data_IF_966390349353
#
_entry.id   IF_966390349353
#
_cell.length_a   1.000
_cell.length_b   1.000
_cell.length_c   1.000
_cell.angle_alpha   90.00
_cell.angle_beta   90.00
_cell.angle_gamma   90.00
#
_symmetry.space_group_name_H-M   'P 1'
#
loop_
_entity.id
_entity.type
_entity.pdbx_description
1 polymer ?
#
# COMPACT_ATOMS: atom_id res chain seq x y z
N UNK A 1 4.87 11.63 6.95
CA UNK A 1 4.01 10.64 7.00
C UNK A 1 2.58 10.56 6.63
N UNK A 2 2.25 9.79 5.84
CA UNK A 2 0.86 9.39 5.14
C UNK A 2 0.18 8.08 6.28
N UNK A 3 -0.74 8.19 6.85
CA UNK A 3 -1.08 7.03 7.67
C UNK A 3 -2.57 7.10 7.40
N UNK A 4 -3.44 5.90 7.31
CA UNK A 4 -5.19 5.77 7.58
C UNK A 4 -5.09 5.88 9.54
N UNK A 5 -6.25 6.35 9.49
CA UNK A 5 -6.43 6.61 11.02
C UNK A 5 -7.79 5.11 11.02
N UNK A 6 -7.31 3.95 11.83
CA UNK A 6 -8.49 3.13 11.94
C UNK A 6 -10.03 3.68 12.72
N UNK A 7 -9.81 4.48 13.77
CA UNK A 7 -10.27 4.99 14.69
C UNK A 7 -11.47 5.97 13.82
N UNK A 8 -10.85 6.25 12.60
CA UNK A 8 -12.21 7.45 12.21
C UNK A 8 -12.82 6.62 11.12
N UNK A 9 -13.78 6.28 10.28
CA UNK A 9 -14.29 5.34 9.45
C UNK A 9 -13.82 4.06 9.37
N UNK A 10 -13.15 3.39 10.26
CA UNK A 10 -12.36 2.15 10.12
C UNK A 10 -11.40 2.20 8.83
N UNK A 11 -10.59 3.18 8.89
CA UNK A 11 -9.81 4.27 8.09
C UNK A 11 -9.98 4.26 6.22
N UNK A 12 -11.10 3.81 6.26
CA UNK A 12 -11.60 3.99 4.99
C UNK A 12 -11.01 5.24 3.80
N UNK A 13 -11.21 5.16 3.19
CA UNK A 13 -10.96 6.73 2.34
C UNK A 13 -12.23 7.31 1.71
N UNK A 14 -12.17 8.46 1.66
CA UNK A 14 -13.43 9.13 1.44
C UNK A 14 -12.82 9.91 0.98
N UNK A 15 -13.65 10.94 0.06
CA UNK A 15 -13.44 12.20 -0.62
C UNK A 15 -12.35 13.14 -0.25
N UNK A 16 -12.83 13.17 0.86
CA UNK A 16 -11.66 14.16 1.73
C UNK A 16 -10.38 13.77 1.93
N UNK A 17 -10.46 12.62 2.45
CA UNK A 17 -8.92 12.02 2.93
C UNK A 17 -7.96 11.61 1.63
N UNK A 18 -8.91 11.28 0.38
CA UNK A 18 -8.13 11.29 -0.75
C UNK A 18 -7.46 12.85 -1.61
N UNK A 19 -8.39 13.73 -0.93
CA UNK A 19 -8.21 14.87 -1.76
C UNK A 19 -7.16 15.43 -0.86
N UNK A 20 -6.98 15.33 0.39
CA UNK A 20 -5.68 15.68 1.18
C UNK A 20 -4.55 15.38 1.27
N UNK A 21 -4.69 13.80 0.96
CA UNK A 21 -3.44 12.49 0.61
C UNK A 21 -3.15 12.92 -0.44
N UNK A 22 -3.58 13.49 -1.67
CA UNK A 22 -3.01 13.44 -2.77
C UNK A 22 -2.85 14.98 -2.92
N UNK A 23 -3.01 15.67 -2.11
CA UNK A 23 -2.75 17.31 -1.98
C UNK A 23 -0.96 17.21 -1.03
N UNK A 24 -1.22 16.64 -0.11
CA UNK A 24 0.23 16.55 0.50
C UNK A 24 0.96 15.60 0.00
N UNK A 25 0.69 14.40 -0.03
CA UNK A 25 2.03 13.82 -1.29
C UNK A 25 2.46 14.51 -2.39
N UNK A 26 1.73 15.81 -2.78
CA UNK A 26 2.37 16.16 -4.14
C UNK A 26 3.04 17.43 -3.62
N UNK A 27 2.70 18.00 -2.55
CA UNK A 27 3.60 19.27 -1.48
C UNK A 27 5.25 18.57 -0.81
N UNK A 28 4.81 17.46 -1.17
CA UNK A 28 6.33 16.55 -0.17
C UNK A 28 7.16 15.99 -1.33
N UNK A 29 6.87 15.97 -2.96
CA UNK A 29 7.10 15.87 -3.86
C UNK A 29 8.03 17.05 -4.51
N UNK A 30 7.45 18.14 -4.49
CA UNK A 30 7.55 19.48 -4.77
C UNK A 30 9.20 20.30 -4.12
N UNK A 31 8.98 19.53 -2.67
CA UNK A 31 9.87 20.09 -1.85
C UNK A 31 10.95 18.89 -1.50
N UNK A 32 11.07 18.07 -2.29
CA UNK A 32 11.92 16.95 -1.99
C UNK A 32 11.46 16.43 -0.81
N UNK A 33 10.76 15.86 -0.28
CA UNK A 33 10.41 15.28 0.91
C UNK A 33 9.89 13.79 0.97
N UNK A 34 10.77 13.03 1.39
CA UNK A 34 10.52 11.59 1.04
C UNK A 34 9.58 11.54 1.95
N UNK A 35 8.75 10.57 1.92
CA UNK A 35 7.63 9.66 2.13
C UNK A 35 7.42 8.11 2.81
N UNK A 36 6.82 8.01 3.89
CA UNK A 36 6.45 6.76 4.66
C UNK A 36 5.04 7.02 4.55
N UNK A 37 4.59 5.74 4.08
CA UNK A 37 2.94 5.84 3.96
C UNK A 37 2.98 3.99 5.17
N UNK A 38 1.79 4.85 6.24
CA UNK A 38 1.53 3.75 7.15
C UNK A 38 -0.09 3.17 6.71
N UNK A 39 -0.37 1.58 6.32
CA UNK A 39 -1.14 1.15 5.25
C UNK A 39 -2.13 0.53 6.90
N UNK A 40 -3.65 1.09 6.75
CA UNK A 40 -4.44 0.34 7.31
C UNK A 40 -5.78 0.47 7.14
N UNK A 41 -6.04 0.09 5.59
CA UNK A 41 -7.68 0.73 5.02
C UNK A 41 -8.30 -0.29 4.33
N UNK A 42 -9.06 -0.12 4.67
CA UNK A 42 -10.23 -1.50 4.43
C UNK A 42 -10.94 -1.22 2.59
N UNK A 43 -10.54 -0.16 2.28
CA UNK A 43 -11.52 0.04 0.87
C UNK A 43 -11.89 1.65 0.95
N UNK A 44 -12.58 1.92 -0.34
CA UNK A 44 -13.07 3.04 -0.36
C UNK A 44 -14.24 2.97 0.69
N UNK A 45 -14.58 4.19 0.90
CA UNK A 45 -15.96 4.49 1.83
C UNK A 45 -16.84 4.24 0.68
N UNK A 46 -17.99 3.87 0.73
CA UNK A 46 -19.50 3.54 -0.23
C UNK A 46 -20.22 3.98 0.39
N UNK A 47 -21.48 4.10 -0.51
CA UNK A 47 -22.32 5.30 -0.49
C UNK A 47 -22.73 6.03 -1.44
N UNK A 48 -24.15 6.37 -1.85
CA UNK A 48 -24.32 7.25 -2.95
C UNK A 48 -24.10 8.61 -2.81
N UNK A 49 -23.53 8.90 -1.38
CA UNK A 49 -23.45 10.22 -1.16
C UNK A 49 -21.46 10.72 -1.31
N UNK A 50 -20.64 9.12 -1.04
CA UNK A 50 -18.89 9.18 -1.63
C UNK A 50 -19.17 9.44 -3.06
N UNK A 51 -20.11 8.35 -3.88
CA UNK A 51 -20.21 8.42 -5.25
C UNK A 51 -20.62 10.09 -6.20
N UNK A 52 -21.44 10.60 -5.71
CA UNK A 52 -21.79 11.99 -6.26
C UNK A 52 -20.81 13.05 -5.38
N UNK A 53 -20.07 13.01 -4.57
CA UNK A 53 -18.87 13.42 -4.10
C UNK A 53 -17.65 13.00 -4.87
N UNK A 54 -17.52 12.20 -5.39
CA UNK A 54 -16.92 12.10 -6.44
C UNK A 54 -15.61 10.95 -6.26
N UNK A 55 -16.00 9.96 -5.32
CA UNK A 55 -14.48 8.96 -4.65
C UNK A 55 -13.47 8.78 -5.46
N UNK A 56 -14.54 8.22 -6.97
CA UNK A 56 -13.28 7.57 -7.80
C UNK A 56 -12.69 8.99 -7.94
N UNK A 57 -13.21 10.04 -8.72
CA UNK A 57 -12.38 10.87 -9.10
C UNK A 57 -10.84 11.76 -8.27
N UNK A 58 -11.13 11.59 -7.02
CA UNK A 58 -10.60 11.84 -6.24
C UNK A 58 -9.36 10.73 -5.45
N UNK A 59 -9.99 9.32 -5.46
CA UNK A 59 -8.77 8.47 -5.49
C UNK A 59 -8.44 8.67 -6.63
N UNK A 60 -8.60 8.50 -8.24
CA UNK A 60 -7.26 8.96 -8.93
C UNK A 60 -6.59 10.19 -8.97
N UNK A 61 -7.07 11.27 -8.42
CA UNK A 61 -6.27 12.19 -8.03
C UNK A 61 -4.93 12.00 -6.93
N UNK A 62 -4.96 10.71 -5.64
CA UNK A 62 -4.52 10.30 -4.72
C UNK A 62 -3.51 9.36 -5.42
N UNK A 63 -4.26 8.48 -6.58
CA UNK A 63 -3.72 7.54 -7.58
C UNK A 63 -2.35 7.97 -8.21
N UNK A 64 -2.28 9.47 -9.10
CA UNK A 64 -1.79 10.15 -9.52
C UNK A 64 -0.80 10.53 -9.30
N UNK A 65 -0.95 11.11 -7.71
CA UNK A 65 0.17 11.76 -7.15
C UNK A 65 1.07 10.81 -6.34
N UNK A 66 0.90 9.98 -6.00
CA UNK A 66 2.05 8.96 -5.83
C UNK A 66 2.68 8.26 -6.95
N UNK A 67 1.29 8.11 -8.27
CA UNK A 67 3.00 7.32 -9.81
C UNK A 67 3.73 8.73 -10.09
N UNK A 68 3.01 10.39 -9.65
CA UNK A 68 4.23 10.87 -10.46
C UNK A 68 5.02 11.32 -9.52
N UNK A 69 5.07 10.96 -8.22
CA UNK A 69 6.05 11.70 -7.66
C UNK A 69 7.47 10.28 -7.46
N UNK A 70 8.49 11.62 -7.65
CA UNK A 70 9.64 11.54 -7.44
C UNK A 70 11.25 10.78 -6.57
N UNK A 71 9.92 11.61 -5.54
CA UNK A 71 11.05 11.26 -4.39
C UNK A 71 10.95 9.98 -3.45
N UNK A 72 11.53 9.48 -2.73
CA UNK A 72 11.94 8.00 -1.95
C UNK A 72 10.54 7.75 -1.23
N UNK A 73 9.57 6.22 -1.88
CA UNK A 73 9.00 6.03 -1.35
C UNK A 73 8.43 4.99 -0.55
N UNK A 74 8.46 4.59 0.73
CA UNK A 74 7.90 3.51 1.30
C UNK A 74 6.90 2.88 1.99
N UNK A 75 6.77 2.08 2.27
CA UNK A 75 5.09 1.85 2.54
C UNK A 75 5.43 0.51 2.99
N UNK A 76 4.72 0.74 4.50
CA UNK A 76 4.33 -0.39 5.45
C UNK A 76 2.81 -0.52 5.75
N UNK A 77 2.30 -2.04 4.89
CA UNK A 77 1.59 -2.33 5.40
C UNK A 77 1.20 -2.56 6.82
N UNK A 78 0.33 -2.36 7.63
CA UNK A 78 0.12 -2.54 9.06
C UNK A 78 -1.00 -3.74 9.44
N UNK A 79 -2.21 -3.94 8.96
CA UNK A 79 -2.96 -4.44 8.98
C UNK A 79 -3.93 -4.61 7.79
N UNK A 80 -5.10 -3.76 7.55
CA UNK A 80 -6.04 -3.89 6.34
C UNK A 80 -5.18 -3.34 4.96
N UNK A 81 -5.28 -4.26 4.17
CA UNK A 81 -5.01 -3.42 2.67
C UNK A 81 -5.49 -4.23 1.68
N UNK A 82 -6.58 -3.56 1.26
CA UNK A 82 -7.85 -4.23 0.44
C UNK A 82 -8.02 -3.29 -0.38
N UNK A 83 -8.28 -4.00 -1.80
CA UNK A 83 -8.76 -3.50 -3.31
C UNK A 83 -8.19 -2.33 -3.91
N UNK A 84 -8.76 -1.35 -4.45
CA UNK A 84 -8.51 -0.17 -5.25
C UNK A 84 -8.08 0.74 -3.85
N UNK A 85 -8.15 0.81 -3.00
CA UNK A 85 -7.50 1.77 -1.81
C UNK A 85 -6.45 1.10 -1.43
N UNK A 86 -5.59 -0.25 -1.38
CA UNK A 86 -4.44 -0.55 -1.16
C UNK A 86 -3.99 -0.22 -2.43
N UNK A 87 -4.27 0.01 -3.81
CA UNK A 87 -3.36 0.27 -4.64
C UNK A 87 -2.89 1.83 -4.83
N UNK A 88 -4.19 2.39 -4.41
CA UNK A 88 -3.79 3.99 -3.89
C UNK A 88 -2.82 4.40 -2.67
N UNK A 89 -2.83 3.71 -2.14
CA UNK A 89 -1.65 3.96 -0.58
C UNK A 89 -0.47 3.85 -0.81
N UNK A 90 0.40 4.03 -2.09
CA UNK A 90 1.45 4.22 -2.63
C UNK A 90 1.92 2.16 -2.84
N UNK A 91 1.39 1.74 -2.87
CA UNK A 91 1.23 0.28 -3.31
C UNK A 91 2.73 0.26 -4.39
N UNK A 92 3.42 -1.05 -4.75
CA UNK A 92 4.21 -1.51 -5.68
C UNK A 92 3.48 -1.59 -7.12
N UNK A 93 2.27 -1.71 -7.45
CA UNK A 93 1.84 -1.00 -8.55
C UNK A 93 1.75 0.61 -9.27
N UNK A 94 1.71 1.39 -8.25
CA UNK A 94 2.35 2.46 -8.33
C UNK A 94 3.62 3.42 -8.55
N UNK A 95 4.47 2.67 -8.51
CA UNK A 95 6.16 1.86 -8.20
C UNK A 95 6.37 2.99 -6.90
N UNK A 96 5.84 2.57 -5.90
CA UNK A 96 6.42 2.01 -4.79
C UNK A 96 7.85 1.89 -4.39
N UNK A 97 8.94 2.47 -3.98
CA UNK A 97 10.34 1.70 -3.98
C UNK A 97 10.06 0.67 -3.00
N UNK A 98 10.41 0.76 -1.74
CA UNK A 98 9.76 -0.30 -1.00
C UNK A 98 8.76 -0.62 -0.26
N UNK A 99 7.95 -1.72 -0.55
CA UNK A 99 6.91 -2.06 0.69
C UNK A 99 7.19 -3.22 1.44
N UNK A 100 7.01 -2.76 2.44
CA UNK A 100 6.62 -3.87 3.63
C UNK A 100 5.37 -4.18 4.30
N UNK A 101 5.43 -5.39 4.81
CA UNK A 101 4.25 -5.76 5.73
C UNK A 101 4.50 -6.05 6.66
N UNK A 102 3.60 -6.28 7.91
CA UNK A 102 3.69 -6.69 9.02
C UNK A 102 3.38 -8.30 8.95
N UNK A 103 3.84 -9.44 10.02
CA UNK A 103 2.90 -10.61 9.44
C UNK A 103 1.67 -10.92 9.26
N UNK A 104 0.95 -9.94 10.05
CA UNK A 104 -0.57 -10.24 10.47
C UNK A 104 -1.06 -9.07 9.35
N UNK A 105 -0.42 -8.64 8.42
CA UNK A 105 -1.01 -8.09 7.39
C UNK A 105 -1.92 -9.04 6.62
N UNK A 106 -3.14 -8.00 6.28
CA UNK A 106 -3.98 -8.37 5.59
C UNK A 106 -4.07 -8.07 3.94
N UNK A 107 -3.59 -8.32 2.65
CA UNK A 107 -3.52 -7.60 1.39
C UNK A 107 -4.24 -9.15 0.70
N UNK A 108 -5.30 -8.06 0.00
CA UNK A 108 -6.59 -8.83 -0.88
C UNK A 108 -6.98 -8.01 -1.71
N UNK A 109 -7.86 -8.47 -2.63
CA UNK A 109 -8.84 -7.47 -3.25
C UNK A 109 -9.61 -7.35 -2.38
N UNK A 110 -10.43 -8.52 -1.75
CA UNK A 110 -11.53 -7.75 -1.12
C UNK A 110 -11.04 -8.33 0.62
N UNK A 111 -12.05 -7.91 1.46
CA UNK A 111 -11.87 -8.43 3.14
C UNK A 111 -12.53 -9.78 2.82
N UNK A 112 -12.21 -10.70 3.55
CA UNK A 112 -12.45 -11.54 4.00
C UNK A 112 -14.10 -12.16 3.95
N UNK A 113 -14.66 -11.35 4.92
CA UNK A 113 -16.28 -11.34 4.79
C UNK A 113 -17.10 -10.92 3.60
N UNK A 114 -16.76 -9.85 3.14
CA UNK A 114 -17.05 -9.94 1.91
C UNK A 114 -16.51 -10.83 0.55
N UNK A 115 -15.93 -11.16 0.42
CA UNK A 115 -15.25 -12.19 0.05
C UNK A 115 -16.02 -13.27 -0.39
N UNK A 116 -16.51 -14.02 1.16
CA UNK A 116 -17.38 -15.10 1.23
C UNK A 116 -19.03 -15.11 0.76
N UNK A 117 -19.68 -13.69 1.48
CA UNK A 117 -20.52 -13.41 0.71
C UNK A 117 -21.10 -13.42 -0.45
N UNK A 118 -19.63 -13.21 -1.67
CA UNK A 118 -19.90 -12.86 -3.11
C UNK A 118 -19.38 -14.46 -3.70
N UNK A 119 -18.33 -15.15 -3.10
CA UNK A 119 -17.94 -16.67 -3.55
C UNK A 119 -18.68 -17.67 -2.98
N UNK A 120 -18.79 -17.30 -1.80
CA UNK A 120 -19.70 -18.97 -1.32
C UNK A 120 -21.24 -18.47 -1.37
N UNK A 121 -21.69 -17.54 -1.49
CA UNK A 121 -22.98 -17.22 -0.87
C UNK A 121 -24.40 -18.54 -1.19
N UNK A 122 -23.75 -19.22 -1.97
CA UNK A 122 -24.83 -20.55 -2.66
C UNK A 122 -24.44 -21.79 -1.43
N UNK A 123 -23.38 -22.03 -0.81
CA UNK A 123 -22.98 -23.20 -0.13
C UNK A 123 -23.17 -22.79 1.31
N UNK A 124 -22.92 -21.40 0.94
CA UNK A 124 -22.92 -20.87 2.91
C UNK A 124 -25.26 -20.88 2.94
N UNK A 125 -25.37 -20.22 2.50
CA UNK A 125 -26.91 -20.70 1.63
C UNK A 125 -27.56 -21.94 2.07
N UNK A 126 -26.79 -22.73 1.91
CA UNK A 126 -27.45 -24.07 1.88
C UNK A 126 -27.17 -25.17 2.83
N UNK A 127 -25.67 -24.32 3.85
CA UNK A 127 -25.73 -25.26 5.10
C UNK A 127 -26.71 -25.18 6.45
N UNK A 128 -26.50 -25.94 7.11
CA UNK A 128 -27.66 -26.06 8.48
C UNK A 128 -27.39 -25.00 9.44
N UNK A 129 -26.16 -24.71 9.09
CA UNK A 129 -26.00 -23.33 10.17
C UNK A 129 -25.18 -22.75 8.98
N UNK A 130 -25.92 -21.70 8.75
CA UNK A 130 -24.67 -20.96 7.82
C UNK A 130 -23.84 -19.37 8.24
N UNK A 131 -24.40 -19.54 9.60
CA UNK A 131 -22.93 -18.61 10.07
C UNK A 131 -22.12 -19.39 10.56
N UNK A 132 -21.73 -20.51 10.92
CA UNK A 132 -20.55 -21.50 11.44
C UNK A 132 -20.12 -21.48 9.94
N UNK A 133 -20.58 -22.18 9.21
CA UNK A 133 -20.25 -22.15 7.66
C UNK A 133 -19.47 -20.83 7.11
N UNK A 134 -19.69 -19.73 7.29
CA UNK A 134 -19.48 -18.65 7.07
C UNK A 134 -18.09 -18.25 7.66
N UNK A 135 -18.06 -18.34 9.17
CA UNK A 135 -16.73 -18.60 9.89
C UNK A 135 -16.00 -18.60 9.04
N UNK A 136 -16.20 -20.49 8.82
CA UNK A 136 -15.01 -21.66 8.44
C UNK A 136 -14.38 -20.80 7.07
N UNK A 137 -15.48 -20.33 6.15
CA UNK A 137 -15.09 -19.87 4.82
C UNK A 137 -14.30 -18.84 4.94
N UNK A 138 -14.63 -17.76 5.77
CA UNK A 138 -13.64 -16.98 5.95
C UNK A 138 -12.13 -17.26 6.59
N UNK A 139 -12.13 -18.37 6.97
CA UNK A 139 -10.88 -18.43 8.36
C UNK A 139 -10.14 -19.05 7.12
N UNK A 140 -10.60 -20.15 6.23
CA UNK A 140 -10.11 -20.52 4.98
C UNK A 140 -9.34 -19.47 3.15
N UNK A 141 -10.07 -18.37 3.63
CA UNK A 141 -10.15 -17.70 2.68
C UNK A 141 -8.63 -16.50 3.12
N UNK A 142 -8.99 -16.39 4.41
CA UNK A 142 -7.81 -15.75 5.17
C UNK A 142 -6.20 -16.26 4.89
N UNK A 143 -6.65 -17.92 5.15
CA UNK A 143 -5.38 -19.03 4.97
C UNK A 143 -4.97 -18.80 3.67
N UNK A 144 -5.97 -18.36 2.78
CA UNK A 144 -5.29 -18.69 1.00
C UNK A 144 -5.03 -17.36 0.64
N UNK A 145 -5.41 -16.50 0.88
CA UNK A 145 -5.35 -15.06 0.03
C UNK A 145 -5.40 -13.92 0.80
N UNK A 146 -5.92 -14.04 1.85
CA UNK A 146 -5.37 -12.60 2.60
C UNK A 146 -4.67 -12.70 3.21
N UNK A 147 -3.07 -13.23 2.64
CA UNK A 147 -1.98 -13.01 3.98
C UNK A 147 -0.58 -12.12 3.40
N UNK A 148 0.09 -11.85 3.91
CA UNK A 148 1.58 -10.95 2.96
C UNK A 148 2.47 -11.97 2.71
N UNK A 149 2.41 -13.05 2.81
CA UNK A 149 3.16 -13.93 1.99
C UNK A 149 2.38 -14.23 0.54
N UNK A 150 1.42 -14.59 -0.01
CA UNK A 150 1.10 -14.64 -1.37
C UNK A 150 1.33 -13.00 -1.74
N UNK A 151 1.53 -12.09 -1.20
CA UNK A 151 1.66 -10.65 -2.31
C UNK A 151 2.78 -10.83 -2.10
N UNK A 152 4.04 -11.32 -1.32
CA UNK A 152 5.44 -10.88 -1.43
C UNK A 152 5.53 -12.11 -2.37
N UNK A 153 5.12 -13.31 -2.76
CA UNK A 153 5.02 -14.54 -4.12
C UNK A 153 5.16 -13.95 -5.49
N UNK A 154 4.26 -12.89 -5.66
CA UNK A 154 4.31 -11.96 -6.78
C UNK A 154 4.81 -10.96 -6.64
N UNK A 155 5.80 -10.52 -5.90
CA UNK A 155 7.02 -9.58 -6.05
C UNK A 155 5.84 -7.89 -5.35
N UNK A 156 4.47 -7.99 -5.06
CA UNK A 156 3.82 -7.25 -4.58
C UNK A 156 4.03 -6.29 -3.17
N UNK A 157 5.47 -7.18 -2.33
CA UNK A 157 5.68 -6.23 -0.95
C UNK A 157 7.19 -6.81 -1.58
N UNK A 158 8.21 -6.28 -0.82
CA UNK A 158 9.34 -6.54 -0.57
C UNK A 158 10.16 -7.34 0.21
N UNK A 159 9.29 -7.40 1.72
CA UNK A 159 9.91 -8.31 2.54
C UNK A 159 8.46 -8.19 3.52
N UNK A 160 8.64 -9.07 4.11
CA UNK A 160 7.61 -9.19 5.69
C UNK A 160 8.44 -8.58 6.81
N UNK A 161 8.31 -8.13 7.51
CA UNK A 161 8.71 -7.35 8.67
C UNK A 161 8.54 -7.86 9.71
N UNK A 162 8.95 -8.67 11.14
CA UNK A 162 8.77 -8.89 12.20
C UNK A 162 9.38 -8.05 13.19
N UNK A 163 8.09 -7.25 14.02
CA UNK A 163 8.70 -6.39 15.31
C UNK A 163 9.86 -6.91 15.82
N UNK A 164 11.06 -6.14 16.01
CA UNK A 164 12.27 -6.49 16.81
C UNK A 164 12.30 -5.68 17.69
N UNK A 165 12.86 -5.75 19.02
CA UNK A 165 12.64 -5.12 20.19
C UNK A 165 13.39 -3.76 20.62
N UNK A 166 13.89 -3.35 19.14
CA UNK A 166 15.24 -2.54 19.36
C UNK A 166 14.79 -1.22 18.38
N UNK A 167 13.75 -0.70 17.65
CA UNK A 167 13.90 0.43 17.06
C UNK A 167 14.83 0.35 15.74
N UNK A 168 15.88 -0.60 15.41
CA UNK A 168 16.85 -0.51 14.38
C UNK A 168 15.80 -0.44 12.84
N UNK A 169 14.64 -0.73 12.86
CA UNK A 169 14.11 -0.60 11.29
C UNK A 169 14.17 0.71 10.46
N UNK A 170 14.44 1.83 11.46
CA UNK A 170 14.23 3.30 10.58
C UNK A 170 15.11 3.60 9.84
N UNK A 171 16.64 3.73 10.15
CA UNK A 171 17.57 3.23 9.44
C UNK A 171 18.10 2.05 8.40
N UNK A 172 17.43 1.17 8.64
CA UNK A 172 17.73 0.25 7.89
C UNK A 172 16.52 0.59 6.34
N UNK A 173 15.66 0.98 6.42
CA UNK A 173 14.73 1.29 5.31
C UNK A 173 15.68 2.66 4.14
N UNK A 174 16.03 3.42 4.65
CA UNK A 174 16.63 4.38 4.36
C UNK A 174 17.97 4.07 3.58
N UNK A 175 18.79 3.09 4.02
CA UNK A 175 19.91 2.76 3.98
C UNK A 175 19.84 1.59 3.00
N UNK A 176 18.74 0.98 3.18
CA UNK A 176 18.99 -0.43 1.63
C UNK A 176 18.78 -0.04 0.36
N UNK A 177 18.04 1.53 0.24
CA UNK A 177 17.91 2.26 -0.83
C UNK A 177 18.81 2.47 -1.45
N UNK A 178 19.59 3.42 -0.72
CA UNK A 178 20.78 3.98 -1.39
C UNK A 178 21.50 3.20 -1.74
N UNK A 179 21.33 1.81 -0.85
CA UNK A 179 22.63 0.39 -1.55
C UNK A 179 21.65 0.44 -3.12
N UNK A 180 20.89 0.24 -2.88
CA UNK A 180 20.04 -0.13 -4.81
C UNK A 180 20.77 0.93 -5.32
N UNK A 181 20.32 2.16 -5.27
CA UNK A 181 20.91 3.01 -6.43
C UNK A 181 22.13 2.75 -6.96
N UNK A 182 23.02 1.91 -6.38
CA UNK A 182 24.31 1.46 -6.13
C UNK A 182 24.12 0.04 -7.44
N UNK A 183 23.38 -0.71 -7.38
CA UNK A 183 23.72 -1.64 -8.13
C UNK A 183 22.89 -2.10 -9.22
N UNK A 184 22.96 -0.89 -9.92
CA UNK A 184 22.68 -1.28 -11.56
C UNK A 184 23.72 -1.84 -12.11
N UNK A 185 23.65 -3.11 -12.71
CA UNK A 185 24.50 -3.45 -13.51
C UNK A 185 24.10 -3.89 -15.21
N UNK A 186 25.04 -3.37 -16.03
CA UNK A 186 24.56 -3.03 -17.80
C UNK A 186 23.94 -4.66 -18.15
N UNK A 187 23.21 -5.19 -18.99
CA UNK A 187 23.24 -6.33 -19.74
C UNK A 187 24.07 -7.70 -19.56
N UNK A 188 26.10 -6.94 -19.61
CA UNK A 188 27.18 -7.22 -19.58
C UNK A 188 27.50 -7.79 -17.99
N UNK A 189 26.82 -7.14 -16.92
CA UNK A 189 27.63 -7.35 -15.64
C UNK A 189 27.99 -6.68 -15.30
N UNK A 190 28.07 -5.37 -15.67
CA UNK A 190 28.91 -4.51 -15.10
C UNK A 190 28.34 -3.21 -14.65
N UNK A 191 28.91 -3.13 -13.53
CA UNK A 191 27.73 -1.73 -12.32
C UNK A 191 27.92 -0.79 -13.35
N UNK A 192 27.02 -0.31 -13.49
CA UNK A 192 26.45 1.02 -14.33
C UNK A 192 26.50 2.10 -12.76
N UNK A 193 27.78 2.85 -12.28
CA UNK A 193 27.66 3.65 -11.22
C UNK A 193 26.86 5.28 -12.26
N UNK A 194 25.37 4.82 -11.80
CA UNK A 194 24.07 6.27 -12.17
C UNK A 194 24.39 6.76 -10.52
N UNK A 195 25.82 7.75 -10.67
CA UNK A 195 26.07 8.96 -9.70
C UNK A 195 24.93 9.53 -9.86
N UNK A 196 23.74 9.97 -9.74
CA UNK A 196 22.16 11.27 -9.47
C UNK A 196 22.51 12.42 -8.95
N UNK A 197 24.18 12.48 -8.50
CA UNK A 197 24.22 14.07 -8.25
C UNK A 197 24.58 14.56 -9.26
N UNK A 198 23.77 15.38 -9.92
CA UNK A 198 24.27 16.28 -10.57
C UNK A 198 25.28 17.42 -9.87
N UNK A 199 26.33 17.62 -10.61
CA UNK A 199 27.66 18.57 -10.06
C UNK A 199 26.53 19.90 -9.43
N UNK A 200 27.25 20.31 -8.29
CA UNK A 200 26.11 21.80 -7.16
C UNK A 200 26.88 22.77 -8.00
N UNK A 201 27.24 23.05 -9.29
CA UNK A 201 27.33 24.30 -9.66
C UNK A 201 26.31 24.44 -11.47
N UNK A 202 25.30 24.68 -11.21
CA UNK A 202 24.66 25.20 -12.62
C UNK A 202 23.43 25.84 -11.79
N UNK A 203 23.63 26.47 -11.29
CA UNK A 203 22.18 27.78 -11.20
C UNK A 203 22.98 28.80 -10.96
N UNK A 204 23.63 29.70 -12.28
CA UNK A 204 23.32 30.95 -12.53
C UNK A 204 23.57 30.81 -14.14
N UNK A 205 22.40 31.47 -14.65
CA UNK A 205 21.93 32.16 -15.97
C UNK A 205 20.75 31.68 -16.26
#
# INVERSE_FOLDING_TARGET
IVANQPKVMAGCLDSNASRKAGRFVRFCDAFNIPLVTLVDVPGFLPGTGQEYNGVILHGAKLLYAYGEATVPKITVTLRKSYGGAYCVMSSKHLRGDMNYAWPTAEIAVMGPSGAVEVIFAKEVAAAEDPKACAAEKEAEYKKAFANPYNAAQYGYIDDVQHFGRNGKYRGMLFDRRQKQSHEISDPEGRRINSDPTPPAHTILG
#
